data_IF_759915198636
#
_entry.id   IF_759915198636
#
_cell.length_a   1.000
_cell.length_b   1.000
_cell.length_c   1.000
_cell.angle_alpha   90.00
_cell.angle_beta   90.00
_cell.angle_gamma   90.00
#
_symmetry.space_group_name_H-M   'P 1'
#
loop_
_entity.id
_entity.type
_entity.pdbx_description
1 polymer ?
#
# COMPACT_ATOMS: atom_id res chain seq x y z
N UNK A 1 15.72 20.09 -15.40
CA UNK A 1 15.19 18.99 -14.42
C UNK A 1 14.32 17.98 -15.26
N UNK A 2 13.89 18.09 -16.98
CA UNK A 2 12.14 17.74 -17.16
C UNK A 2 12.63 16.47 -18.47
N UNK A 3 13.55 16.22 -18.36
CA UNK A 3 14.27 15.05 -19.87
C UNK A 3 13.85 14.07 -19.20
N UNK A 4 14.65 13.58 -17.83
CA UNK A 4 14.31 12.32 -17.35
C UNK A 4 12.75 12.15 -16.75
N UNK A 5 11.83 12.91 -16.25
CA UNK A 5 10.65 12.39 -15.92
C UNK A 5 9.51 12.24 -17.22
N UNK A 6 10.07 12.95 -18.29
CA UNK A 6 9.42 12.38 -19.70
C UNK A 6 9.93 10.99 -19.95
N UNK A 7 10.94 10.59 -19.83
CA UNK A 7 11.47 8.94 -20.43
C UNK A 7 11.15 8.09 -19.84
N UNK A 8 10.89 8.56 -17.89
CA UNK A 8 10.01 7.94 -17.16
C UNK A 8 8.61 7.52 -17.46
N UNK A 9 7.74 8.54 -18.46
CA UNK A 9 6.47 8.36 -18.63
C UNK A 9 6.16 7.95 -19.87
N UNK A 10 7.38 7.92 -20.70
CA UNK A 10 7.39 8.02 -21.94
C UNK A 10 7.79 5.57 -22.00
N UNK A 11 8.30 5.71 -20.96
CA UNK A 11 8.76 4.27 -20.75
C UNK A 11 7.60 3.18 -19.89
N UNK A 12 6.86 4.09 -19.68
CA UNK A 12 5.85 3.72 -18.73
C UNK A 12 5.90 2.57 -17.36
N UNK A 13 6.94 3.53 -16.86
CA UNK A 13 7.46 2.31 -15.91
C UNK A 13 6.99 2.43 -14.67
N UNK A 14 6.18 3.52 -14.39
CA UNK A 14 5.17 3.69 -12.96
C UNK A 14 4.15 2.39 -13.48
N UNK A 15 3.35 2.61 -14.36
CA UNK A 15 2.42 1.45 -14.98
C UNK A 15 2.78 -0.22 -14.81
N UNK A 16 4.31 -0.45 -15.06
CA UNK A 16 4.80 -1.80 -15.23
C UNK A 16 5.38 -1.94 -13.70
N UNK A 17 5.70 -0.92 -13.01
CA UNK A 17 5.70 -1.46 -11.30
C UNK A 17 5.04 -1.62 -10.65
N UNK A 18 3.45 -0.85 -10.99
CA UNK A 18 2.29 -0.99 -10.43
C UNK A 18 1.64 -2.76 -10.26
N UNK A 19 1.74 -3.12 -12.53
CA UNK A 19 1.41 -4.18 -12.69
C UNK A 19 2.06 -5.30 -11.40
N UNK A 20 3.47 -5.48 -11.43
CA UNK A 20 4.53 -6.32 -10.67
C UNK A 20 3.77 -6.47 -9.10
N UNK A 21 3.65 -5.06 -8.64
CA UNK A 21 3.21 -5.32 -7.49
C UNK A 21 2.15 -6.04 -7.22
N UNK A 22 0.91 -5.51 -8.13
CA UNK A 22 -0.25 -6.07 -8.23
C UNK A 22 -0.52 -8.00 -8.46
N UNK A 23 1.03 -8.04 -9.29
CA UNK A 23 0.51 -9.66 -9.64
C UNK A 23 1.42 -10.04 -8.26
N UNK A 24 2.64 -9.65 -7.44
CA UNK A 24 3.44 -9.75 -6.34
C UNK A 24 2.31 -9.93 -5.18
N UNK A 25 1.12 -9.17 -4.85
CA UNK A 25 -0.19 -9.64 -4.07
C UNK A 25 -0.90 -10.74 -4.70
N UNK A 26 -1.40 -10.82 -5.43
CA UNK A 26 -2.17 -12.10 -6.01
C UNK A 26 -1.26 -13.60 -6.08
N UNK A 27 -0.10 -13.38 -6.07
CA UNK A 27 0.64 -14.90 -6.06
C UNK A 27 1.11 -14.84 -4.16
N UNK A 28 1.05 -13.62 -3.20
CA UNK A 28 1.12 -13.87 -2.17
C UNK A 28 0.07 -14.63 -1.24
N UNK A 29 -1.26 -14.02 -1.83
CA UNK A 29 -2.40 -14.29 -1.53
C UNK A 29 -2.64 -15.93 -2.11
N UNK A 30 -2.20 -16.42 -3.14
CA UNK A 30 -2.35 -17.72 -3.72
C UNK A 30 -1.30 -18.60 -2.75
N UNK A 31 -0.31 -18.00 -2.61
CA UNK A 31 0.44 -19.08 -2.04
C UNK A 31 -0.05 -19.21 -0.34
N UNK A 32 -0.74 -18.09 0.49
CA UNK A 32 -1.38 -17.56 2.07
C UNK A 32 -2.10 -19.21 1.77
N UNK A 33 -3.01 -19.39 0.54
CA UNK A 33 -4.27 -20.04 0.61
C UNK A 33 -3.74 -22.17 0.41
N UNK A 34 -2.70 -21.71 -0.39
CA UNK A 34 -2.21 -23.54 -0.29
C UNK A 34 -1.54 -23.72 0.48
N UNK A 35 -1.21 -22.86 1.61
CA UNK A 35 -0.52 -23.47 3.02
C UNK A 35 -1.87 -24.53 4.29
N UNK A 36 -1.02 -25.43 4.15
CA UNK A 36 -2.60 -26.45 5.02
C UNK A 36 -2.28 -26.15 6.55
N UNK A 37 -1.25 -25.22 7.52
CA UNK A 37 -1.30 -24.81 8.20
C UNK A 37 -2.19 -23.84 8.90
N UNK A 38 -3.14 -23.78 9.52
CA UNK A 38 -4.72 -22.56 9.45
C UNK A 38 -3.58 -21.35 10.13
N UNK A 39 -2.59 -22.06 11.38
CA UNK A 39 -2.32 -20.59 11.79
C UNK A 39 -1.29 -20.04 11.25
N UNK A 40 -0.77 -20.60 9.70
CA UNK A 40 0.13 -20.13 9.57
C UNK A 40 -0.19 -19.02 8.19
N UNK A 41 -1.52 -19.93 7.61
CA UNK A 41 -2.12 -19.22 7.05
C UNK A 41 -2.51 -17.54 7.08
N UNK A 42 -3.30 -17.97 8.61
CA UNK A 42 -4.34 -16.63 9.11
C UNK A 42 -2.71 -15.92 9.14
N UNK A 43 -1.18 -16.04 9.50
CA UNK A 43 -0.25 -14.82 9.68
C UNK A 43 0.42 -14.27 8.48
N UNK A 44 0.32 -15.41 7.02
CA UNK A 44 0.04 -14.85 5.75
C UNK A 44 -1.17 -14.06 5.30
N UNK A 45 -1.99 -14.18 5.76
CA UNK A 45 -2.90 -13.28 5.23
C UNK A 45 -2.95 -12.11 6.19
N UNK A 46 -2.93 -11.46 7.19
CA UNK A 46 -2.32 -10.78 7.79
C UNK A 46 -0.91 -9.80 7.27
N UNK A 47 -0.10 -10.28 6.41
CA UNK A 47 0.78 -9.98 6.02
C UNK A 47 0.40 -9.43 4.70
N UNK A 48 -0.32 -10.06 3.49
CA UNK A 48 -0.65 -9.38 3.06
C UNK A 48 -1.85 -8.48 2.46
N UNK A 49 -2.23 -8.33 4.15
CA UNK A 49 -3.66 -7.44 4.07
C UNK A 49 -2.99 -5.51 4.95
N UNK A 50 -1.84 -6.29 5.57
CA UNK A 50 -1.15 -5.39 6.27
C UNK A 50 0.25 -4.46 5.37
N UNK A 51 1.20 -5.37 4.98
CA UNK A 51 2.17 -5.10 4.40
C UNK A 51 2.79 -4.86 3.19
N UNK A 52 2.08 -5.90 2.64
CA UNK A 52 1.70 -5.64 1.35
C UNK A 52 0.38 -4.87 0.43
N UNK A 53 -0.67 -4.63 1.52
CA UNK A 53 -1.77 -3.46 1.12
C UNK A 53 -0.96 -2.46 0.12
N UNK A 54 -2.13 -1.77 -0.44
CA UNK A 54 -2.25 -0.81 -1.31
C UNK A 54 -2.22 0.03 -0.21
N UNK A 55 -1.09 1.30 -0.52
CA UNK A 55 -0.79 2.36 0.64
C UNK A 55 -2.11 3.55 -0.32
N UNK A 56 -3.31 3.18 0.61
CA UNK A 56 -4.06 4.06 0.95
C UNK A 56 -3.61 5.15 1.29
N UNK A 57 -3.74 6.74 0.54
CA UNK A 57 -3.20 7.58 1.26
C UNK A 57 -3.57 8.04 2.59
N UNK A 58 -2.96 7.39 3.83
CA UNK A 58 -3.38 8.15 4.82
C UNK A 58 -3.81 9.46 4.98
N UNK A 59 -5.26 9.32 5.63
CA UNK A 59 -6.14 10.72 5.54
C UNK A 59 -5.07 10.98 7.05
N UNK A 60 -4.56 12.37 6.46
CA UNK A 60 -3.68 13.49 7.41
C UNK A 60 -4.09 13.86 8.28
N UNK A 61 -4.19 13.07 9.80
CA UNK A 61 -5.35 13.67 10.82
C UNK A 61 -5.29 15.44 10.67
N UNK A 62 -6.51 15.75 10.18
CA UNK A 62 -6.96 17.13 10.29
C UNK A 62 -6.41 17.78 11.57
N UNK A 63 -5.74 18.97 11.24
CA UNK A 63 -5.12 19.63 12.57
C UNK A 63 -6.35 19.94 13.59
N UNK A 64 -6.00 19.39 14.90
CA UNK A 64 -6.91 19.45 15.56
C UNK A 64 -6.65 20.89 16.09
N UNK A 65 -7.61 21.97 15.85
CA UNK A 65 -7.39 23.46 15.84
C UNK A 65 -8.04 23.24 17.30
N UNK A 66 -6.94 23.20 18.26
CA UNK A 66 -7.35 23.73 19.66
C UNK A 66 -7.56 25.45 20.38
N UNK A 67 -9.16 25.32 19.89
CA UNK A 67 -9.68 26.70 19.98
C UNK A 67 -9.19 26.86 21.50
N UNK A 68 -8.93 28.21 22.26
CA UNK A 68 -8.71 28.50 23.44
C UNK A 68 -10.38 28.87 23.93
N UNK A 69 -10.87 28.32 24.93
CA UNK A 69 -12.13 28.44 25.77
C UNK A 69 -11.64 30.02 26.38
N UNK A 70 -12.75 30.73 26.22
CA UNK A 70 -12.57 32.23 27.24
C UNK A 70 -12.76 31.84 28.37
N UNK A 71 -11.96 31.55 29.14
CA UNK A 71 -11.92 31.60 30.37
C UNK A 71 -12.88 33.01 31.37
N UNK A 72 -14.14 32.76 32.14
CA UNK A 72 -14.91 33.61 32.47
C UNK A 72 -15.02 33.65 33.91
#
# INVERSE_FOLDING_TARGET
MSRLRKIYQDCDVFTKAEALVDKSRARAEELAESVDNEDFKQLLKFFCETVLAEETPEEKPEPNVLMPQPIS
#
